data_IF_461843524475
#
_entry.id   IF_461843524475
#
_cell.length_a   1.000
_cell.length_b   1.000
_cell.length_c   1.000
_cell.angle_alpha   90.00
_cell.angle_beta   90.00
_cell.angle_gamma   90.00
#
_symmetry.space_group_name_H-M   'P 1'
#
loop_
_entity.id
_entity.type
_entity.pdbx_description
1 polymer ?
#
# COMPACT_ATOMS: atom_id res chain seq x y z
N UNK A 1 -12.36 13.44 12.58
CA UNK A 1 -11.03 14.35 12.41
C UNK A 1 -11.57 15.50 10.73
N UNK A 2 -12.08 16.43 11.11
CA UNK A 2 -12.61 17.54 10.36
C UNK A 2 -11.78 17.23 8.46
N UNK A 3 -10.71 17.24 8.62
CA UNK A 3 -9.95 17.80 7.36
C UNK A 3 -10.46 17.20 6.30
N UNK A 4 -10.37 15.75 6.40
CA UNK A 4 -10.72 14.63 5.96
C UNK A 4 -11.96 14.59 4.66
N UNK A 5 -12.81 15.49 5.27
CA UNK A 5 -13.94 16.51 4.69
C UNK A 5 -13.96 16.75 3.30
N UNK A 6 -12.97 18.14 3.71
CA UNK A 6 -12.80 18.90 2.70
C UNK A 6 -12.23 18.89 0.87
N UNK A 7 -11.55 17.57 0.40
CA UNK A 7 -10.79 17.74 -0.56
C UNK A 7 -10.75 16.17 -0.90
N UNK A 8 -10.85 15.33 -1.59
CA UNK A 8 -10.08 14.03 -1.93
C UNK A 8 -8.82 13.95 -2.15
N UNK A 9 -8.20 14.72 -1.23
CA UNK A 9 -6.14 14.86 -1.30
C UNK A 9 -5.72 13.83 -1.42
N UNK A 10 -5.06 13.42 -2.08
CA UNK A 10 -4.78 11.53 -2.50
C UNK A 10 -4.07 11.61 -1.34
N UNK A 11 -4.04 10.63 -0.70
CA UNK A 11 -3.36 9.88 0.82
C UNK A 11 -2.36 9.10 -0.08
N UNK A 12 -1.32 9.61 1.06
CA UNK A 12 -0.04 8.58 0.88
C UNK A 12 0.52 7.91 2.03
N UNK A 13 1.09 6.85 2.43
CA UNK A 13 1.33 6.07 3.15
C UNK A 13 2.95 6.67 3.09
N UNK A 14 3.44 6.73 4.27
CA UNK A 14 4.93 6.64 4.37
C UNK A 14 5.28 6.23 5.94
N UNK A 15 6.68 5.10 5.78
CA UNK A 15 7.44 4.46 7.01
C UNK A 15 7.76 3.44 6.15
N UNK A 16 8.27 2.53 7.37
CA UNK A 16 8.47 1.33 7.37
C UNK A 16 8.00 0.21 6.63
N UNK A 17 7.28 0.52 5.84
CA UNK A 17 6.15 -0.22 5.17
C UNK A 17 6.65 -1.38 4.34
N UNK A 18 6.51 -2.63 3.98
CA UNK A 18 7.42 -3.50 3.12
C UNK A 18 5.68 -4.28 2.47
N UNK A 19 5.98 -5.04 1.83
CA UNK A 19 4.95 -6.26 0.89
C UNK A 19 4.18 -6.84 2.15
N UNK A 20 4.42 -7.45 3.22
CA UNK A 20 4.28 -8.10 3.91
C UNK A 20 3.20 -6.70 5.09
N UNK A 21 3.37 -5.98 5.23
CA UNK A 21 2.77 -5.17 6.11
C UNK A 21 1.90 -4.18 5.43
N UNK A 22 1.69 -3.88 3.96
CA UNK A 22 1.15 -3.00 2.75
C UNK A 22 -0.77 -3.54 2.79
N UNK A 23 -0.84 -4.43 2.99
CA UNK A 23 -2.42 -4.88 2.47
C UNK A 23 -3.18 -3.45 3.82
N UNK A 24 -3.15 -3.54 5.27
CA UNK A 24 -4.25 -2.54 5.94
C UNK A 24 -3.92 -1.20 5.66
N UNK A 25 -2.81 -0.93 4.93
CA UNK A 25 -3.10 0.59 4.58
C UNK A 25 -3.99 0.70 3.16
N UNK A 26 -3.71 -0.08 1.83
CA UNK A 26 -4.22 -0.19 0.91
C UNK A 26 -5.80 -0.67 1.46
N UNK A 27 -6.40 -1.21 2.37
CA UNK A 27 -7.73 -1.90 2.78
C UNK A 27 -7.80 -0.18 3.88
N UNK A 28 -6.96 0.63 3.84
CA UNK A 28 -7.51 1.93 4.75
C UNK A 28 -7.64 3.13 3.74
N UNK A 29 -7.58 2.99 2.43
CA UNK A 29 -7.76 3.65 1.14
C UNK A 29 -6.68 4.60 1.19
N UNK A 30 -5.19 4.03 1.02
CA UNK A 30 -4.33 4.87 0.72
C UNK A 30 -4.07 4.88 -1.02
N UNK A 31 -4.02 5.61 -1.79
CA UNK A 31 -4.09 6.03 -3.17
C UNK A 31 -2.34 5.77 -3.34
N UNK A 32 -1.59 5.67 -2.44
CA UNK A 32 0.25 5.78 -2.92
C UNK A 32 0.68 5.21 -1.71
N UNK A 33 1.59 4.38 -1.81
CA UNK A 33 2.93 4.00 -0.51
C UNK A 33 4.28 4.46 -1.29
N UNK A 34 4.38 4.87 -0.28
CA UNK A 34 6.00 5.82 -0.39
C UNK A 34 7.31 5.07 0.16
N UNK A 35 8.20 3.66 -0.08
CA UNK A 35 8.53 3.04 0.23
C UNK A 35 9.97 3.17 -0.30
N UNK A 36 11.51 3.22 0.50
CA UNK A 36 12.51 3.57 0.38
C UNK A 36 13.36 1.81 0.85
N UNK A 37 13.48 1.73 2.04
CA UNK A 37 14.36 0.97 2.65
C UNK A 37 13.81 -0.47 2.42
N UNK A 38 12.40 -0.87 1.72
CA UNK A 38 11.69 -2.22 1.54
C UNK A 38 12.44 -2.38 0.21
N UNK A 39 12.62 -1.09 -0.53
CA UNK A 39 13.30 -1.81 -2.35
C UNK A 39 14.70 -1.04 -2.08
N UNK A 40 15.58 -0.81 -1.81
CA UNK A 40 16.65 -0.70 -1.60
C UNK A 40 17.08 -2.23 -0.87
N UNK A 41 17.33 -2.32 -0.09
CA UNK A 41 17.64 -3.33 1.63
C UNK A 41 16.95 -4.37 0.86
N UNK A 42 16.52 -4.95 -0.38
CA UNK A 42 15.55 -6.22 -0.80
C UNK A 42 17.06 -7.01 -1.22
N UNK A 43 16.77 -8.09 -0.77
CA UNK A 43 17.59 -9.46 -1.12
C UNK A 43 18.24 -9.76 -2.17
N UNK A 44 16.88 -9.54 -3.40
CA UNK A 44 16.84 -9.83 -4.56
C UNK A 44 16.65 -8.94 -5.77
N UNK A 45 17.01 -7.33 -4.76
CA UNK A 45 17.46 -6.01 -5.60
C UNK A 45 15.76 -5.62 -5.86
N UNK A 46 16.29 -4.35 -6.09
CA UNK A 46 15.02 -3.16 -6.06
C UNK A 46 13.46 -3.48 -7.02
N UNK A 47 14.63 -4.24 -8.58
CA UNK A 47 12.91 -4.93 -9.01
C UNK A 47 12.37 -5.99 -8.86
N UNK A 48 12.92 -6.92 -8.14
CA UNK A 48 12.14 -7.80 -6.81
C UNK A 48 10.91 -7.23 -6.20
N UNK A 49 11.99 -6.02 -5.38
CA UNK A 49 11.05 -5.51 -4.48
C UNK A 49 9.54 -4.83 -5.05
N UNK A 50 9.69 -4.26 -5.98
CA UNK A 50 8.68 -3.80 -6.96
C UNK A 50 7.51 -4.72 -7.02
N UNK A 51 8.19 -5.66 -8.00
CA UNK A 51 7.02 -6.66 -7.74
C UNK A 51 6.64 -7.69 -6.77
N UNK A 52 6.83 -7.58 -5.46
CA UNK A 52 6.45 -8.17 -4.37
C UNK A 52 5.05 -7.39 -3.69
N UNK A 53 5.79 -5.56 -4.22
CA UNK A 53 4.60 -4.78 -3.69
C UNK A 53 3.48 -4.98 -4.35
N UNK A 54 3.78 -4.99 -5.82
CA UNK A 54 2.63 -5.24 -6.58
C UNK A 54 1.99 -6.44 -6.43
N UNK A 55 2.02 -7.26 -6.33
CA UNK A 55 1.82 -8.44 -5.90
C UNK A 55 0.75 -8.47 -4.71
N UNK A 56 1.09 -7.72 -3.77
CA UNK A 56 0.45 -7.62 -2.17
C UNK A 56 -0.60 -6.35 -2.04
N UNK A 57 -0.32 -5.71 -3.18
CA UNK A 57 -1.20 -4.20 -3.41
C UNK A 57 -2.64 -5.00 -3.71
N UNK A 58 -2.52 -5.87 -5.53
CA UNK A 58 -3.39 -6.50 -5.82
C UNK A 58 -4.17 -7.48 -5.27
N UNK A 59 -3.36 -8.19 -4.47
CA UNK A 59 -4.15 -9.16 -3.45
C UNK A 59 -5.14 -8.19 -2.53
N UNK A 60 -4.29 -7.53 -1.45
CA UNK A 60 -4.92 -6.24 -0.68
C UNK A 60 -6.27 -5.60 -1.59
N UNK A 61 -6.22 -5.42 -2.40
CA UNK A 61 -7.25 -4.30 -3.48
C UNK A 61 -8.67 -5.53 -3.75
N UNK A 62 -8.16 -7.01 -4.30
CA UNK A 62 -9.05 -8.21 -4.36
C UNK A 62 -9.73 -8.23 -3.13
N UNK A 63 -8.75 -8.27 -1.68
CA UNK A 63 -9.65 -8.72 -0.17
C UNK A 63 -10.25 -7.59 0.07
N UNK A 64 -10.28 -6.59 -0.28
CA UNK A 64 -11.27 -5.03 0.24
C UNK A 64 -12.27 -5.13 -0.42
N UNK A 65 -12.27 -5.52 -1.87
CA UNK A 65 -13.22 -5.66 -2.81
C UNK A 65 -14.40 -6.69 -2.51
N UNK A 66 -14.14 -7.52 -1.69
CA UNK A 66 -14.71 -8.67 -1.49
C UNK A 66 -15.77 -8.37 0.10
N UNK A 67 -14.83 -8.01 0.29
CA UNK A 67 -15.05 -7.18 2.35
C UNK A 67 -16.59 -6.14 1.89
N UNK A 68 -15.86 -5.49 0.71
CA UNK A 68 -17.27 -4.49 0.46
C UNK A 68 -18.80 -4.83 -0.28
N UNK A 69 -18.39 -6.19 -0.41
CA UNK A 69 -19.75 -6.56 -1.51
C UNK A 69 -20.24 -7.68 -0.43
N UNK A 70 -19.76 -7.75 0.65
CA UNK A 70 -20.68 -8.92 1.74
C UNK A 70 -21.36 -7.84 3.10
#
# INVERSE_FOLDING_TARGET
SWWSYATTLPCVAIGGITPENCAPLVAAGADFLAVSGAVWNHRQGPGAAVKAFEAAIARALDEAGQTARS
#
